data_IF_223546545608
#
_entry.id   IF_223546545608
#
_cell.length_a   1.000
_cell.length_b   1.000
_cell.length_c   1.000
_cell.angle_alpha   90.00
_cell.angle_beta   90.00
_cell.angle_gamma   90.00
#
_symmetry.space_group_name_H-M   'P 1'
#
loop_
_entity.id
_entity.type
_entity.pdbx_description
1 polymer ?
#
# COMPACT_ATOMS: atom_id res chain seq x y z
N UNK A 1 25.96 59.65 -21.44
CA UNK A 1 26.65 58.29 -20.49
C UNK A 1 25.70 56.93 -20.57
N UNK A 2 26.32 55.52 -21.57
CA UNK A 2 25.61 54.49 -22.12
C UNK A 2 26.19 53.45 -21.36
N UNK A 3 25.53 52.55 -20.71
CA UNK A 3 25.45 51.23 -20.43
C UNK A 3 24.90 50.44 -19.72
N UNK A 4 24.31 49.59 -20.52
CA UNK A 4 23.42 48.28 -19.99
C UNK A 4 23.85 47.35 -19.92
N UNK A 5 23.99 46.23 -18.62
CA UNK A 5 24.24 45.15 -18.88
C UNK A 5 23.51 44.50 -17.90
N UNK A 6 22.95 43.05 -18.17
CA UNK A 6 22.41 42.17 -17.93
C UNK A 6 23.20 41.08 -16.68
N UNK A 7 22.46 40.55 -15.93
CA UNK A 7 23.14 40.04 -14.86
C UNK A 7 21.86 38.48 -14.82
N UNK A 8 21.82 37.41 -15.62
CA UNK A 8 21.92 35.99 -15.61
C UNK A 8 20.95 35.21 -14.56
N UNK A 9 20.34 34.82 -14.58
CA UNK A 9 19.03 33.83 -13.85
C UNK A 9 19.77 33.06 -13.62
N UNK A 10 19.76 32.75 -11.83
CA UNK A 10 19.21 31.48 -11.26
C UNK A 10 18.52 31.11 -11.15
N UNK A 11 18.25 29.97 -12.16
CA UNK A 11 17.15 28.36 -12.03
C UNK A 11 17.74 27.75 -10.84
N UNK A 12 16.56 27.63 -10.30
CA UNK A 12 16.77 26.77 -8.93
C UNK A 12 15.45 26.53 -8.10
N UNK A 13 14.45 26.30 -9.01
CA UNK A 13 12.62 25.57 -8.68
C UNK A 13 13.21 24.16 -8.21
N UNK A 14 14.06 23.75 -6.97
CA UNK A 14 14.13 22.36 -6.60
C UNK A 14 12.60 21.88 -6.30
N UNK A 15 12.15 21.39 -7.31
CA UNK A 15 10.78 20.99 -6.53
C UNK A 15 11.34 20.12 -5.29
N UNK A 16 10.52 20.58 -3.79
CA UNK A 16 10.79 19.99 -2.77
C UNK A 16 10.12 18.58 -2.86
N UNK A 17 11.08 17.34 -3.13
CA UNK A 17 10.31 15.97 -3.51
C UNK A 17 9.39 15.45 -2.31
N UNK A 18 7.66 16.02 -2.55
CA UNK A 18 6.76 15.93 -1.52
C UNK A 18 7.35 14.90 -0.75
N UNK A 19 7.44 14.68 0.35
CA UNK A 19 8.12 14.06 1.25
C UNK A 19 6.86 13.32 1.55
N UNK A 20 6.89 12.23 0.33
CA UNK A 20 5.74 10.81 0.79
C UNK A 20 6.00 10.62 1.98
N UNK A 21 5.15 9.93 3.23
CA UNK A 21 5.26 8.99 4.16
C UNK A 21 5.90 8.15 3.88
N UNK A 22 7.04 7.55 4.42
CA UNK A 22 7.42 6.48 4.24
C UNK A 22 7.02 5.64 4.66
N UNK A 23 6.94 4.62 3.49
CA UNK A 23 5.75 3.86 2.91
C UNK A 23 6.92 2.54 3.83
N UNK A 24 6.03 2.01 4.86
CA UNK A 24 5.76 0.83 5.71
C UNK A 24 5.20 0.20 5.83
N UNK A 25 5.46 -1.80 6.24
CA UNK A 25 4.06 -2.64 6.18
C UNK A 25 4.13 -2.49 7.68
N UNK A 26 3.02 -2.56 8.63
CA UNK A 26 2.56 -2.57 9.35
C UNK A 26 2.11 -4.14 9.71
N UNK A 27 1.24 -4.29 9.18
CA UNK A 27 0.77 -6.42 9.25
C UNK A 27 1.13 -6.85 8.05
N UNK A 28 0.83 -8.16 8.03
CA UNK A 28 0.70 -9.06 6.92
C UNK A 28 0.02 -10.50 7.20
N UNK A 29 -0.45 -10.97 6.64
CA UNK A 29 -1.71 -12.20 7.04
C UNK A 29 -1.78 -13.04 5.83
N UNK A 30 -1.70 -14.18 5.74
CA UNK A 30 -2.02 -15.68 4.56
C UNK A 30 -3.58 -15.41 5.28
N UNK A 31 -4.29 -15.46 3.53
CA UNK A 31 -5.48 -15.68 3.00
C UNK A 31 -5.81 -17.05 3.39
N UNK A 32 -6.70 -17.54 4.11
CA UNK A 32 -7.22 -19.10 4.35
C UNK A 32 -7.56 -19.82 3.43
N UNK A 33 -8.16 -19.11 2.36
CA UNK A 33 -9.49 -19.91 1.75
C UNK A 33 -8.45 -19.98 0.18
N UNK A 34 -7.15 -18.54 0.12
CA UNK A 34 -6.82 -18.68 -0.73
C UNK A 34 -4.92 -19.08 -0.31
N UNK A 35 -4.75 -20.14 -0.42
CA UNK A 35 -3.12 -20.87 0.31
C UNK A 35 -2.15 -20.11 -0.45
N UNK A 36 -2.23 -19.26 -1.36
CA UNK A 36 -1.18 -19.26 -2.27
C UNK A 36 -1.50 -17.06 -2.03
N UNK A 37 -2.47 -16.61 -1.07
CA UNK A 37 -2.58 -15.16 -1.06
C UNK A 37 -2.03 -14.73 0.32
N UNK A 38 -1.47 -13.60 -0.25
CA UNK A 38 -0.97 -12.59 1.36
C UNK A 38 -1.63 -11.67 1.12
N UNK A 39 -2.09 -11.06 2.56
CA UNK A 39 -2.35 -9.79 2.72
C UNK A 39 -1.23 -8.62 3.06
N UNK A 40 -0.99 -7.60 2.75
CA UNK A 40 -0.17 -6.70 3.25
C UNK A 40 -0.88 -5.25 4.01
N UNK A 41 -0.47 -5.03 5.20
CA UNK A 41 -0.97 -3.41 5.55
C UNK A 41 -0.18 -2.54 5.67
N UNK A 42 -0.71 -1.29 4.83
CA UNK A 42 0.24 0.11 5.42
C UNK A 42 0.35 0.89 6.03
N UNK A 43 1.05 0.99 7.14
CA UNK A 43 1.28 1.83 8.09
C UNK A 43 0.61 3.26 7.87
N UNK A 44 1.00 3.69 6.95
CA UNK A 44 0.65 5.46 6.72
C UNK A 44 -0.06 5.34 5.99
N UNK A 45 -0.73 4.76 4.95
CA UNK A 45 -1.02 5.22 3.75
C UNK A 45 -2.67 4.35 4.11
N UNK A 46 -2.74 3.53 4.72
CA UNK A 46 -3.64 2.99 4.96
C UNK A 46 -3.68 1.47 3.81
N UNK A 47 -3.03 1.29 3.27
CA UNK A 47 -3.34 0.34 2.06
C UNK A 47 -3.39 -1.17 2.12
N UNK A 48 -4.22 -1.76 1.96
CA UNK A 48 -4.24 -3.27 1.89
C UNK A 48 -3.72 -3.79 0.63
N UNK A 49 -2.78 -4.41 0.78
CA UNK A 49 -2.38 -4.98 -0.83
C UNK A 49 -2.79 -6.96 -0.77
N UNK A 50 -3.04 -6.91 -1.93
CA UNK A 50 -3.17 -8.37 -1.51
C UNK A 50 -1.97 -9.28 -2.84
N UNK A 51 -1.36 -10.12 -3.01
CA UNK A 51 -0.28 -10.64 -3.24
C UNK A 51 -0.73 -12.20 -3.58
N UNK A 52 -0.61 -12.79 -5.06
CA UNK A 52 -0.30 -13.93 -5.39
C UNK A 52 1.34 -14.46 -5.50
N UNK A 53 1.12 -15.47 -4.17
CA UNK A 53 2.55 -15.83 -4.24
C UNK A 53 2.96 -16.84 -5.38
N UNK A 54 2.35 -17.64 -6.27
CA UNK A 54 2.61 -18.77 -7.54
C UNK A 54 2.79 -17.18 -8.44
N UNK A 55 2.91 -15.85 -8.29
CA UNK A 55 3.42 -15.08 -9.20
C UNK A 55 4.48 -14.04 -8.61
N UNK A 56 5.66 -14.44 -8.33
CA UNK A 56 7.14 -14.24 -8.33
C UNK A 56 6.97 -13.18 -9.81
N UNK A 57 6.97 -12.65 -9.80
CA UNK A 57 8.22 -11.80 -11.21
C UNK A 57 8.13 -12.09 -12.65
N UNK A 58 7.26 -12.16 -13.15
CA UNK A 58 7.02 -13.18 -14.42
C UNK A 58 7.97 -12.02 -15.35
N UNK A 59 9.09 -12.53 -15.03
CA UNK A 59 10.22 -11.99 -16.36
C UNK A 59 10.20 -12.16 -17.83
N UNK A 60 9.46 -11.64 -18.40
CA UNK A 60 8.74 -12.42 -19.69
C UNK A 60 10.06 -13.15 -20.72
N UNK A 61 9.68 -14.69 -20.16
CA UNK A 61 10.41 -15.40 -21.26
C UNK A 61 9.56 -15.97 -22.40
N UNK A 62 9.17 -15.10 -23.21
CA UNK A 62 8.24 -14.41 -24.61
C UNK A 62 9.35 -15.03 -25.46
N UNK A 63 9.13 -15.57 -26.47
CA UNK A 63 9.93 -15.72 -27.50
C UNK A 63 9.64 -14.30 -28.51
N UNK A 64 11.07 -13.46 -28.71
CA UNK A 64 10.98 -12.67 -28.94
C UNK A 64 12.39 -12.03 -29.22
N UNK A 65 13.28 -11.98 -30.21
CA UNK A 65 14.49 -11.28 -30.53
C UNK A 65 15.11 -10.44 -29.99
N UNK A 66 16.03 -11.20 -29.08
CA UNK A 66 17.13 -10.05 -28.21
C UNK A 66 17.89 -8.86 -28.48
N UNK A 67 16.92 -7.71 -28.16
CA UNK A 67 18.11 -6.31 -27.79
C UNK A 67 18.88 -6.71 -27.18
N UNK A 68 20.06 -6.87 -27.25
CA UNK A 68 21.43 -6.97 -26.25
C UNK A 68 21.74 -5.06 -26.01
N UNK A 69 20.66 -4.89 -24.99
CA UNK A 69 21.06 -3.68 -23.48
C UNK A 69 20.75 -4.10 -22.33
N UNK A 70 19.70 -4.77 -22.34
CA UNK A 70 18.72 -4.48 -20.72
C UNK A 70 19.79 -5.45 -19.59
N UNK A 71 20.28 -5.47 -19.42
CA UNK A 71 20.96 -5.88 -17.91
C UNK A 71 20.06 -6.19 -16.99
N UNK A 72 19.67 -7.72 -16.83
CA UNK A 72 18.67 -8.14 -16.08
C UNK A 72 17.60 -7.90 -15.13
N UNK A 73 16.59 -7.47 -15.94
CA UNK A 73 15.51 -6.38 -14.94
C UNK A 73 14.24 -8.03 -14.81
N UNK A 74 14.75 -8.34 -13.59
CA UNK A 74 13.57 -9.18 -12.69
C UNK A 74 12.78 -8.00 -12.78
N UNK A 75 11.37 -7.91 -13.48
CA UNK A 75 9.95 -7.40 -12.46
C UNK A 75 9.49 -7.45 -11.23
N UNK A 76 9.89 -6.45 -10.27
CA UNK A 76 9.63 -6.03 -9.21
C UNK A 76 7.62 -7.27 -9.22
N UNK A 77 7.54 -7.78 -8.42
CA UNK A 77 6.24 -8.31 -7.56
C UNK A 77 5.43 -6.89 -7.89
N UNK A 78 4.06 -7.50 -7.99
CA UNK A 78 2.75 -6.52 -8.59
C UNK A 78 1.66 -6.87 -7.59
N UNK A 79 1.17 -5.99 -6.71
CA UNK A 79 0.12 -6.68 -5.58
C UNK A 79 -1.21 -7.02 -7.28
N UNK A 80 -1.93 -8.20 -6.81
CA UNK A 80 -3.17 -8.47 -7.64
C UNK A 80 -4.30 -7.60 -7.29
N UNK A 81 -4.60 -6.92 -5.90
CA UNK A 81 -5.03 -6.23 -5.71
C UNK A 81 -4.72 -4.89 -4.72
N UNK A 82 -5.45 -3.83 -4.83
CA UNK A 82 -4.78 -2.62 -3.98
C UNK A 82 -5.99 -2.42 -3.81
N UNK A 83 -6.34 -1.75 -2.10
CA UNK A 83 -7.30 -1.40 -1.54
C UNK A 83 -7.38 -0.34 -0.53
N UNK A 84 -7.25 0.69 -0.45
CA UNK A 84 -7.86 1.84 0.75
C UNK A 84 -8.96 1.58 1.45
N UNK A 85 -8.79 1.56 2.47
CA UNK A 85 -10.02 1.85 3.33
C UNK A 85 -10.71 3.03 3.55
N UNK A 86 -12.07 3.23 3.18
CA UNK A 86 -12.83 4.26 2.55
C UNK A 86 -12.19 5.56 3.76
N UNK A 87 -11.56 6.27 2.95
CA UNK A 87 -11.51 7.83 3.64
C UNK A 87 -12.56 8.50 4.45
N UNK A 88 -12.30 8.62 5.83
CA UNK A 88 -13.38 9.31 6.55
C UNK A 88 -13.99 10.88 6.26
N UNK A 89 -14.24 11.87 6.94
CA UNK A 89 -14.70 13.03 6.37
C UNK A 89 -13.56 13.53 6.62
N UNK A 90 -12.37 13.42 6.96
CA UNK A 90 -11.35 14.19 7.41
C UNK A 90 -10.14 13.94 5.37
N UNK A 91 -10.60 13.47 4.42
CA UNK A 91 -10.17 13.06 3.24
C UNK A 91 -9.00 12.46 3.22
N UNK A 92 -8.51 11.89 4.50
CA UNK A 92 -6.69 11.95 4.68
C UNK A 92 -7.12 9.66 4.85
N UNK A 93 -6.48 8.91 4.03
CA UNK A 93 -6.03 7.79 4.88
C UNK A 93 -5.92 7.52 6.05
N UNK A 94 -6.81 6.62 6.75
CA UNK A 94 -5.55 6.24 8.02
C UNK A 94 -4.94 5.06 8.16
N UNK A 95 -4.09 5.34 8.13
CA UNK A 95 -2.76 4.08 8.60
C UNK A 95 -3.66 2.87 9.26
N UNK A 96 -3.19 1.62 8.84
CA UNK A 96 -3.27 0.27 9.24
C UNK A 96 -2.61 0.20 10.33
N UNK A 97 -2.79 -0.44 11.68
CA UNK A 97 -2.15 -1.02 13.08
C UNK A 97 -2.13 -2.70 12.97
N UNK A 98 -2.91 -2.85 12.97
CA UNK A 98 -2.76 -4.76 12.67
C UNK A 98 -3.97 -5.52 11.72
N UNK A 99 -3.98 -6.45 11.31
CA UNK A 99 -5.36 -7.20 10.21
C UNK A 99 -5.21 -8.61 11.02
N UNK A 100 -6.31 -8.98 11.03
CA UNK A 100 -6.47 -10.83 10.92
C UNK A 100 -7.20 -11.09 10.26
N UNK A 101 -6.68 -12.46 10.10
CA UNK A 101 -8.17 -12.98 9.15
C UNK A 101 -9.33 -13.92 10.01
N UNK A 102 -10.91 -13.77 9.93
CA UNK A 102 -11.38 -15.27 10.27
C UNK A 102 -10.92 -16.05 10.72
N UNK A 103 -11.77 -17.15 11.19
CA UNK A 103 -11.45 -18.43 11.30
C UNK A 103 -11.49 -19.45 9.63
N UNK A 104 -12.90 -18.78 9.24
CA UNK A 104 -12.85 -19.58 7.93
C UNK A 104 -11.98 -18.82 6.56
N UNK A 105 -11.43 -18.07 7.21
CA UNK A 105 -10.66 -16.96 6.07
C UNK A 105 -11.74 -16.15 4.88
N UNK A 106 -12.52 -16.16 5.66
CA UNK A 106 -13.97 -15.39 4.45
C UNK A 106 -13.55 -13.54 4.50
N UNK A 107 -13.66 -13.35 5.72
CA UNK A 107 -13.51 -11.98 6.37
C UNK A 107 -11.59 -11.77 6.91
N UNK A 108 -11.54 -10.30 6.67
CA UNK A 108 -10.17 -9.86 6.97
C UNK A 108 -10.71 -8.40 8.33
N UNK A 109 -10.01 -8.45 9.02
CA UNK A 109 -10.32 -7.51 10.14
C UNK A 109 -9.17 -6.31 9.79
N UNK A 110 -9.55 -5.58 10.50
CA UNK A 110 -8.24 -4.18 9.80
C UNK A 110 -8.65 -3.16 10.85
N UNK A 111 -7.74 -3.33 11.96
CA UNK A 111 -8.13 -2.07 12.24
C UNK A 111 -6.95 -0.94 12.01
N UNK A 112 -7.46 -0.11 12.35
CA UNK A 112 -6.93 1.43 11.67
C UNK A 112 -6.39 2.24 13.00
N UNK A 113 -5.45 3.55 12.26
CA UNK A 113 -5.27 4.39 13.09
C UNK A 113 -6.37 5.55 13.89
N UNK A 114 -7.49 5.28 13.35
CA UNK A 114 -8.58 6.27 13.45
C UNK A 114 -9.62 5.60 14.87
N UNK A 115 -8.90 4.63 15.24
CA UNK A 115 -9.63 3.79 16.03
C UNK A 115 -10.92 3.07 15.54
N UNK A 116 -11.02 2.31 14.83
CA UNK A 116 -11.85 1.90 13.78
C UNK A 116 -11.34 -0.21 13.71
N UNK A 117 -12.26 -0.49 14.14
CA UNK A 117 -12.29 -2.05 13.09
C UNK A 117 -13.30 -2.26 12.23
N UNK A 118 -12.15 -2.62 10.83
CA UNK A 118 -13.14 -2.87 9.51
C UNK A 118 -12.99 -3.99 9.12
N UNK A 119 -14.27 -4.76 8.55
CA UNK A 119 -14.08 -5.86 8.05
C UNK A 119 -14.31 -5.62 6.76
N UNK A 120 -13.42 -6.89 5.92
CA UNK A 120 -13.59 -6.98 4.41
C UNK A 120 -14.29 -8.52 3.89
N UNK A 121 -14.20 -8.46 2.56
CA UNK A 121 -14.52 -10.12 2.23
C UNK A 121 -13.28 -10.12 1.52
N UNK A 122 -12.82 -11.36 1.95
CA UNK A 122 -11.49 -11.82 1.34
C UNK A 122 -11.54 -12.00 -0.35
N UNK A 123 -12.48 -11.94 -0.42
CA UNK A 123 -12.97 -12.81 -1.85
C UNK A 123 -12.88 -11.50 -2.60
N UNK A 124 -13.10 -10.51 -2.29
CA UNK A 124 -13.63 -9.60 -2.67
C UNK A 124 -13.23 -8.07 -2.07
N UNK A 125 -11.93 -7.58 -2.03
CA UNK A 125 -11.33 -7.07 -1.25
C UNK A 125 -12.07 -5.05 -1.97
N UNK A 126 -11.81 -5.32 -2.92
CA UNK A 126 -12.35 -4.15 -4.05
C UNK A 126 -13.94 -3.50 -3.68
N UNK A 127 -14.90 -4.65 -3.06
CA UNK A 127 -16.33 -4.14 -2.94
C UNK A 127 -16.13 -2.94 -1.28
N UNK A 128 -15.21 -3.03 -0.80
CA UNK A 128 -14.37 -2.23 0.47
C UNK A 128 -15.52 -2.63 1.56
N UNK A 129 -15.49 -2.06 2.44
CA UNK A 129 -15.74 -2.43 3.87
C UNK A 129 -16.97 -3.18 4.38
N UNK A 130 -17.36 -3.98 4.67
CA UNK A 130 -18.37 -4.87 5.05
C UNK A 130 -19.30 -4.46 6.63
N UNK A 131 -18.38 -4.64 7.33
CA UNK A 131 -18.74 -3.79 8.44
C UNK A 131 -17.52 -3.00 8.96
N UNK A 132 -18.35 -2.59 10.35
CA UNK A 132 -17.51 -1.74 11.27
C UNK A 132 -17.51 -1.45 12.57
N UNK A 133 -16.90 -1.83 13.07
CA UNK A 133 -16.66 -1.78 15.15
C UNK A 133 -16.21 -0.41 15.53
N UNK A 134 -16.44 0.05 16.57
CA UNK A 134 -15.92 1.26 17.04
C UNK A 134 -16.38 1.21 18.84
N UNK A 135 -15.65 2.22 19.39
CA UNK A 135 -15.42 1.72 20.98
C UNK A 135 -14.20 1.55 21.59
N UNK A 136 -13.23 1.32 20.85
CA UNK A 136 -11.72 0.79 21.64
C UNK A 136 -11.02 2.20 21.02
N UNK A 137 -10.05 2.33 21.76
CA UNK A 137 -9.30 3.66 21.24
C UNK A 137 -7.47 3.33 21.05
N UNK A 138 -7.48 3.60 19.75
CA UNK A 138 -5.68 3.39 19.00
C UNK A 138 -4.85 4.54 19.55
N UNK A 139 -4.05 4.51 20.55
CA UNK A 139 -2.89 5.37 20.56
C UNK A 139 -1.72 5.17 19.62
N UNK A 140 -1.34 4.24 19.64
CA UNK A 140 -0.16 3.54 19.17
C UNK A 140 -0.39 2.19 18.34
N UNK A 141 0.47 1.56 17.56
CA UNK A 141 0.80 0.93 16.62
C UNK A 141 1.54 -0.59 17.27
N UNK A 142 1.71 -0.15 18.57
CA UNK A 142 2.54 -0.96 19.42
C UNK A 142 1.46 -1.75 20.25
N UNK A 143 1.34 -3.03 20.69
CA UNK A 143 0.78 -3.96 21.42
C UNK A 143 1.34 -3.75 22.61
N UNK A 144 0.91 -2.94 23.35
CA UNK A 144 1.78 -2.85 25.23
C UNK A 144 1.37 -4.45 25.66
N UNK A 145 2.18 -4.70 26.03
CA UNK A 145 1.98 -6.05 26.83
C UNK A 145 1.39 -5.90 28.72
#
# INVERSE_FOLDING_TARGET
ESAAKRKRGGGGGGTAAANSPAQSVSSVVFLQDACNSLATAGATDGAIKLWDLRRPTTGGRGRGRASARSKGGASQPTPVEVTVPHVGASGRPHGIVCMAADPSGSRLLVNSCDSKISTYDTARLSEGVVAQFEGHRVDTFYIKA
#
